data_IF_403906109562
#
_entry.id   IF_403906109562
#
_cell.length_a   1.000
_cell.length_b   1.000
_cell.length_c   1.000
_cell.angle_alpha   90.00
_cell.angle_beta   90.00
_cell.angle_gamma   90.00
#
_symmetry.space_group_name_H-M   'P 1'
#
loop_
_entity.id
_entity.type
_entity.pdbx_description
1 polymer ?
#
# COMPACT_ATOMS: atom_id res chain seq x y z
N UNK A 1 -40.29 -1.15 -41.80
CA UNK A 1 -40.17 -2.27 -41.58
C UNK A 1 -38.98 -1.78 -40.23
N UNK A 2 -39.02 -1.79 -38.41
CA UNK A 2 -38.60 -1.66 -37.88
C UNK A 2 -37.15 -3.19 -37.63
N UNK A 3 -35.42 -2.76 -38.21
CA UNK A 3 -34.86 -3.89 -38.36
C UNK A 3 -34.65 -4.98 -36.45
N UNK A 4 -34.63 -5.98 -37.23
CA UNK A 4 -34.68 -6.68 -35.19
C UNK A 4 -33.56 -6.18 -34.61
N UNK A 5 -33.93 -5.65 -33.70
CA UNK A 5 -32.78 -5.66 -32.58
C UNK A 5 -32.03 -6.84 -32.41
N UNK A 6 -30.90 -6.81 -32.82
CA UNK A 6 -30.49 -8.49 -32.28
C UNK A 6 -30.24 -7.76 -30.52
N UNK A 7 -30.71 -8.51 -29.42
CA UNK A 7 -30.31 -8.37 -28.34
C UNK A 7 -28.81 -8.93 -28.10
N UNK A 8 -27.87 -8.06 -28.01
CA UNK A 8 -26.33 -8.44 -27.51
C UNK A 8 -26.65 -8.63 -26.17
N UNK A 9 -26.77 -9.58 -25.49
CA UNK A 9 -26.84 -10.17 -24.56
C UNK A 9 -25.41 -10.81 -23.94
N UNK A 10 -24.82 -9.98 -22.95
CA UNK A 10 -23.54 -10.30 -22.39
C UNK A 10 -23.56 -12.14 -22.00
N UNK A 11 -22.71 -12.84 -22.08
CA UNK A 11 -22.82 -14.00 -21.87
C UNK A 11 -22.71 -13.63 -19.93
N UNK A 12 -23.72 -14.60 -18.98
CA UNK A 12 -23.28 -14.47 -17.96
C UNK A 12 -22.65 -14.21 -16.86
N UNK A 13 -21.78 -15.32 -17.10
CA UNK A 13 -19.86 -15.91 -16.99
C UNK A 13 -18.82 -14.42 -17.28
N UNK A 14 -19.35 -13.53 -18.19
CA UNK A 14 -18.50 -12.47 -18.48
C UNK A 14 -19.02 -11.51 -17.60
N UNK A 15 -20.52 -11.05 -17.82
CA UNK A 15 -21.40 -9.98 -16.82
C UNK A 15 -20.63 -10.70 -15.04
N UNK A 16 -20.54 -11.65 -14.57
CA UNK A 16 -19.72 -12.15 -13.21
C UNK A 16 -19.03 -11.21 -13.12
N UNK A 17 -17.66 -11.67 -14.33
CA UNK A 17 -16.30 -11.44 -13.74
C UNK A 17 -16.52 -9.83 -13.91
N UNK A 18 -17.06 -9.46 -14.75
CA UNK A 18 -17.28 -7.71 -15.46
C UNK A 18 -17.49 -7.06 -13.53
N UNK A 19 -18.49 -7.60 -13.14
CA UNK A 19 -19.31 -7.24 -11.69
C UNK A 19 -18.16 -7.29 -10.67
N UNK A 20 -17.51 -8.70 -10.67
CA UNK A 20 -17.31 -9.18 -9.48
C UNK A 20 -16.03 -8.39 -9.03
N UNK A 21 -14.98 -7.82 -10.67
CA UNK A 21 -13.91 -7.29 -10.77
C UNK A 21 -14.40 -5.04 -10.32
N UNK A 22 -15.68 -4.84 -10.53
CA UNK A 22 -15.98 -3.79 -10.40
C UNK A 22 -16.79 -3.63 -8.78
N UNK A 23 -17.11 -4.66 -7.88
CA UNK A 23 -17.07 -4.58 -6.58
C UNK A 23 -15.67 -4.61 -6.00
N UNK A 24 -14.75 -5.48 -6.94
CA UNK A 24 -13.31 -5.39 -5.21
C UNK A 24 -12.56 -4.44 -5.90
N UNK A 25 -12.92 -3.76 -6.60
CA UNK A 25 -12.09 -2.20 -6.78
C UNK A 25 -12.96 -1.42 -5.92
N UNK A 26 -14.48 -1.19 -6.11
CA UNK A 26 -14.79 -0.45 -5.03
C UNK A 26 -15.07 -0.51 -3.66
N UNK A 27 -14.22 -1.78 -3.39
CA UNK A 27 -14.35 -2.22 -1.77
C UNK A 27 -12.65 -1.51 -1.39
N UNK A 28 -11.88 -1.89 -2.43
CA UNK A 28 -10.47 -1.48 -2.18
C UNK A 28 -10.31 0.03 -2.25
N UNK A 29 -11.15 0.63 -3.32
CA UNK A 29 -10.84 2.37 -3.21
C UNK A 29 -11.53 2.82 -1.79
N UNK A 30 -12.81 2.34 -1.49
CA UNK A 30 -13.39 2.60 -0.50
C UNK A 30 -12.81 2.38 0.81
N UNK A 31 -11.57 1.65 0.82
CA UNK A 31 -10.75 1.76 1.80
C UNK A 31 -9.01 2.62 1.82
N UNK A 32 -8.61 2.59 0.55
CA UNK A 32 -7.21 3.42 -0.02
C UNK A 32 -7.68 4.90 -0.40
N UNK A 33 -8.56 5.03 -1.33
CA UNK A 33 -8.65 6.23 -1.85
C UNK A 33 -8.42 7.42 -1.08
N UNK A 34 -8.10 8.22 -1.44
CA UNK A 34 -7.93 9.68 -0.46
C UNK A 34 -9.14 10.28 -0.78
N UNK A 35 -9.52 10.71 -2.33
CA UNK A 35 -10.36 11.44 -2.40
C UNK A 35 -12.17 10.74 -2.28
N UNK A 36 -12.98 11.51 -2.52
CA UNK A 36 -14.71 10.92 -2.66
C UNK A 36 -14.46 9.97 -3.30
N UNK A 37 -15.39 9.14 -2.39
CA UNK A 37 -15.73 7.95 -2.57
C UNK A 37 -17.24 7.60 -2.68
N UNK A 38 -17.95 8.09 -2.96
CA UNK A 38 -19.75 8.31 -2.65
C UNK A 38 -19.64 7.03 -3.69
N UNK A 39 -19.78 6.64 -4.70
CA UNK A 39 -19.70 5.85 -6.02
C UNK A 39 -19.23 4.81 -5.09
N UNK A 40 -18.34 4.64 -4.94
CA UNK A 40 -17.86 3.29 -4.56
C UNK A 40 -18.40 2.91 -3.04
N UNK A 41 -19.11 3.46 -2.15
CA UNK A 41 -19.97 3.31 -1.42
C UNK A 41 -20.93 2.58 -1.67
N UNK A 42 -21.73 3.19 -2.73
CA UNK A 42 -23.11 2.61 -3.28
C UNK A 42 -22.88 2.02 -4.27
N UNK A 43 -21.98 1.29 -4.89
CA UNK A 43 -21.53 0.57 -5.83
C UNK A 43 -22.58 -0.25 -6.39
N UNK A 44 -22.68 -1.76 -5.11
CA UNK A 44 -23.35 -2.40 -4.63
C UNK A 44 -24.81 -2.39 -5.11
N UNK A 45 -25.58 -1.02 -4.76
CA UNK A 45 -26.72 -0.49 -4.88
C UNK A 45 -26.90 -0.37 -6.13
N UNK A 46 -26.11 0.84 -6.66
CA UNK A 46 -26.19 0.78 -8.16
C UNK A 46 -26.19 -0.22 -9.28
N UNK A 47 -25.11 -1.65 -9.30
CA UNK A 47 -25.13 -2.42 -10.31
C UNK A 47 -26.51 -3.16 -10.15
N UNK A 48 -27.35 -3.36 -8.44
CA UNK A 48 -28.16 -3.84 -8.38
C UNK A 48 -29.85 -3.41 -8.84
N UNK A 49 -29.82 -2.17 -9.43
CA UNK A 49 -31.26 -1.46 -9.47
C UNK A 49 -30.73 -1.78 -11.10
N UNK A 50 -29.42 -1.53 -11.89
CA UNK A 50 -29.57 -1.68 -13.49
C UNK A 50 -30.65 -3.21 -13.94
N UNK A 51 -30.68 -3.88 -14.22
CA UNK A 51 -31.83 -4.92 -14.17
C UNK A 51 -31.67 -6.57 -13.16
N UNK A 52 -32.02 -7.24 -14.11
CA UNK A 52 -32.62 -8.01 -12.68
C UNK A 52 -31.53 -9.31 -12.49
N UNK A 53 -31.02 -9.47 -13.99
CA UNK A 53 -29.81 -9.88 -13.81
C UNK A 53 -28.37 -9.64 -13.52
N UNK A 54 -28.12 -8.42 -13.02
CA UNK A 54 -27.07 -6.94 -12.77
C UNK A 54 -27.16 -7.64 -10.94
N UNK A 55 -28.54 -7.62 -10.68
CA UNK A 55 -29.13 -8.03 -9.14
C UNK A 55 -28.64 -9.10 -8.47
N UNK A 56 -28.96 -10.43 -9.37
CA UNK A 56 -29.20 -11.39 -9.04
C UNK A 56 -27.35 -12.13 -8.96
N UNK A 57 -26.70 -11.83 -9.73
CA UNK A 57 -25.25 -11.65 -9.91
C UNK A 57 -24.83 -10.77 -8.88
N UNK A 58 -24.69 -9.33 -8.51
CA UNK A 58 -24.30 -8.68 -7.44
C UNK A 58 -24.82 -9.50 -6.28
N UNK A 59 -25.96 -10.07 -5.78
CA UNK A 59 -26.41 -10.60 -4.80
C UNK A 59 -25.81 -12.04 -4.48
N UNK A 60 -25.47 -12.65 -5.68
CA UNK A 60 -24.78 -13.99 -5.42
C UNK A 60 -23.32 -13.97 -5.29
N UNK A 61 -22.58 -12.60 -5.81
CA UNK A 61 -21.02 -12.17 -5.17
C UNK A 61 -21.19 -11.90 -4.12
N UNK A 62 -22.05 -10.83 -3.49
CA UNK A 62 -21.94 -10.45 -2.48
C UNK A 62 -22.52 -11.51 -1.18
N UNK A 63 -23.11 -12.25 -1.15
CA UNK A 63 -23.44 -12.83 0.17
C UNK A 63 -22.58 -14.19 0.37
N UNK A 64 -22.03 -14.43 -0.47
CA UNK A 64 -20.58 -15.21 -0.57
C UNK A 64 -19.64 -14.18 0.02
N UNK A 65 -19.39 -13.11 -0.57
CA UNK A 65 -18.02 -12.52 0.18
C UNK A 65 -18.06 -11.82 1.21
N UNK A 66 -19.71 -11.60 1.52
CA UNK A 66 -19.70 -11.18 2.93
C UNK A 66 -20.57 -11.94 3.67
N UNK A 67 -20.33 -13.08 3.58
CA UNK A 67 -20.73 -14.19 4.44
C UNK A 67 -22.37 -14.05 5.12
N UNK A 68 -22.86 -13.50 3.60
CA UNK A 68 -24.25 -13.54 4.59
C UNK A 68 -25.47 -14.50 4.42
N UNK A 69 -25.99 -15.03 5.56
CA UNK A 69 -26.62 -16.73 5.48
C UNK A 69 -28.29 -16.06 5.16
N UNK A 70 -28.50 -14.98 5.29
CA UNK A 70 -29.92 -14.99 5.01
C UNK A 70 -30.64 -15.11 3.80
N UNK A 71 -31.77 -15.79 3.88
CA UNK A 71 -32.50 -15.70 2.91
C UNK A 71 -33.26 -14.23 2.85
N UNK A 72 -32.96 -13.31 3.27
CA UNK A 72 -33.51 -12.11 2.64
C UNK A 72 -32.81 -11.19 2.01
N UNK A 73 -33.18 -11.04 0.63
CA UNK A 73 -32.31 -10.09 -0.57
C UNK A 73 -32.22 -8.55 -0.04
N UNK A 74 -33.26 -8.54 1.11
CA UNK A 74 -33.47 -6.81 1.55
C UNK A 74 -32.70 -6.38 2.61
N UNK A 75 -32.06 -7.25 3.11
CA UNK A 75 -30.89 -7.01 4.61
C UNK A 75 -29.38 -7.22 3.77
N UNK A 76 -29.21 -7.65 2.57
CA UNK A 76 -27.85 -7.62 1.90
C UNK A 76 -26.98 -6.41 2.02
N UNK A 77 -27.76 -5.54 0.97
CA UNK A 77 -27.32 -4.32 0.64
C UNK A 77 -26.92 -3.10 1.58
N UNK A 78 -27.97 -2.95 2.97
CA UNK A 78 -27.45 -2.24 4.23
C UNK A 78 -26.46 -2.95 5.03
N UNK A 79 -26.40 -4.28 4.44
CA UNK A 79 -25.19 -5.43 5.54
C UNK A 79 -23.85 -4.65 4.55
N UNK A 80 -23.96 -4.99 3.71
CA UNK A 80 -22.37 -4.82 2.57
C UNK A 80 -22.25 -3.37 3.07
N UNK A 81 -23.26 -1.81 2.98
CA UNK A 81 -23.03 -0.76 3.27
C UNK A 81 -22.15 -0.59 4.58
N UNK A 82 -22.68 -1.16 5.33
CA UNK A 82 -21.88 -1.02 6.72
C UNK A 82 -20.71 -1.14 7.15
N UNK A 83 -20.10 -2.34 6.46
CA UNK A 83 -18.89 -3.09 6.01
C UNK A 83 -18.24 -1.83 5.51
N UNK A 84 -18.67 -1.67 4.05
CA UNK A 84 -17.90 -0.76 3.74
C UNK A 84 -17.25 0.53 4.03
N UNK A 85 -18.97 1.13 4.88
CA UNK A 85 -18.51 2.64 5.82
C UNK A 85 -17.54 2.46 7.22
N UNK A 86 -17.60 1.21 7.87
CA UNK A 86 -16.96 0.57 8.47
C UNK A 86 -15.07 0.75 8.32
N UNK A 87 -15.24 0.02 6.85
CA UNK A 87 -13.73 0.13 6.08
C UNK A 87 -13.15 1.30 5.49
N UNK A 88 -13.86 2.33 5.58
CA UNK A 88 -13.79 3.46 4.87
C UNK A 88 -13.16 4.31 6.13
N UNK A 89 -14.03 4.30 7.58
CA UNK A 89 -13.57 5.09 8.60
C UNK A 89 -11.93 4.66 9.13
N UNK A 90 -11.57 2.96 8.66
CA UNK A 90 -10.31 2.86 9.02
C UNK A 90 -9.49 3.09 8.50
N UNK A 91 -9.83 3.14 6.81
CA UNK A 91 -8.81 3.58 5.85
C UNK A 91 -8.66 4.96 6.06
N UNK A 92 -9.66 6.04 6.71
CA UNK A 92 -9.22 7.39 6.72
C UNK A 92 -8.61 7.82 7.69
N UNK A 93 -8.74 6.46 8.72
CA UNK A 93 -7.65 6.97 10.25
C UNK A 93 -6.02 6.89 9.73
N UNK A 94 -5.88 5.67 8.69
CA UNK A 94 -4.19 5.61 8.32
C UNK A 94 -4.05 6.32 7.68
N UNK A 95 -5.02 7.76 6.48
CA UNK A 95 -4.20 8.38 6.10
C UNK A 95 -4.15 9.90 6.76
N UNK A 96 -4.92 9.84 7.71
CA UNK A 96 -4.77 11.12 8.60
C UNK A 96 -3.91 11.14 9.85
N UNK A 97 -2.93 9.81 9.70
CA UNK A 97 -2.39 9.68 11.56
C UNK A 97 -2.20 11.18 12.09
N UNK A 98 -2.99 10.99 13.28
CA UNK A 98 -2.87 12.08 14.44
C UNK A 98 -1.84 12.64 14.43
N UNK A 99 -0.61 13.50 14.97
CA UNK A 99 0.08 14.18 15.13
C UNK A 99 0.71 13.28 16.28
N UNK A 100 0.11 12.34 17.63
CA UNK A 100 0.03 11.83 18.18
C UNK A 100 -1.36 10.89 17.96
N UNK A 101 -0.82 9.38 18.05
CA UNK A 101 -1.08 8.49 18.57
C UNK A 101 -0.13 7.69 18.97
N UNK A 102 0.08 7.26 19.93
CA UNK A 102 0.76 5.72 20.62
C UNK A 102 0.20 4.20 20.17
N UNK A 103 -1.26 4.88 19.77
CA UNK A 103 -2.08 3.66 19.79
C UNK A 103 -2.71 3.67 18.50
N UNK A 104 -3.03 3.12 17.73
CA UNK A 104 -3.97 2.25 16.67
C UNK A 104 -5.64 2.64 17.08
N UNK A 105 -6.14 3.21 17.44
CA UNK A 105 -7.54 3.69 17.77
C UNK A 105 -8.56 3.38 16.52
N UNK A 106 -7.97 2.20 15.53
CA UNK A 106 -9.34 1.74 14.99
C UNK A 106 -9.56 0.68 16.13
N UNK A 107 -11.28 0.99 15.89
CA UNK A 107 -12.06 -0.18 16.96
C UNK A 107 -11.88 -1.60 16.76
N UNK A 108 -11.56 -2.57 17.00
CA UNK A 108 -11.68 -3.95 16.85
C UNK A 108 -12.35 -4.29 15.70
N UNK A 109 -12.18 -4.83 14.77
CA UNK A 109 -13.57 -5.43 13.82
C UNK A 109 -14.09 -6.78 14.43
N UNK A 110 -15.73 -6.89 14.51
CA UNK A 110 -16.14 -7.83 14.96
C UNK A 110 -15.32 -8.96 14.93
N UNK A 111 -15.11 -10.05 15.77
CA UNK A 111 -14.27 -11.19 15.39
C UNK A 111 -15.38 -12.00 14.39
N UNK A 112 -16.88 -11.78 14.21
CA UNK A 112 -17.93 -12.27 13.24
C UNK A 112 -18.21 -11.60 12.11
N UNK A 113 -16.95 -10.57 11.80
CA UNK A 113 -17.02 -10.10 10.47
C UNK A 113 -16.33 -11.02 9.58
N UNK A 114 -16.88 -10.78 8.40
CA UNK A 114 -16.47 -11.69 7.13
C UNK A 114 -15.19 -11.53 6.86
N UNK A 115 -14.99 -12.76 6.49
CA UNK A 115 -13.43 -12.54 6.11
C UNK A 115 -12.91 -11.80 5.19
N UNK A 116 -13.47 -11.38 4.28
CA UNK A 116 -12.99 -10.21 2.95
C UNK A 116 -12.30 -8.78 4.31
N UNK A 117 -13.83 -8.67 5.10
CA UNK A 117 -13.37 -7.51 5.86
C UNK A 117 -12.29 -7.51 6.67
N UNK A 118 -12.43 -8.92 7.18
CA UNK A 118 -10.97 -9.24 7.83
C UNK A 118 -9.43 -9.05 7.51
N UNK A 119 -9.78 -9.57 6.14
CA UNK A 119 -8.64 -9.23 5.33
C UNK A 119 -8.19 -7.43 4.92
N UNK A 120 -9.18 -6.85 4.70
CA UNK A 120 -9.05 -5.60 4.68
C UNK A 120 -8.11 -5.12 5.93
N UNK A 121 -8.76 -5.33 7.22
CA UNK A 121 -8.54 -5.12 8.24
C UNK A 121 -7.21 -5.04 8.51
N UNK A 122 -6.33 -6.26 8.18
CA UNK A 122 -5.52 -6.60 8.54
C UNK A 122 -4.35 -5.70 7.85
N UNK A 123 -4.75 -6.08 6.42
CA UNK A 123 -3.88 -5.36 5.33
C UNK A 123 -3.90 -3.31 5.75
N UNK A 124 -4.88 -2.74 6.44
CA UNK A 124 -4.74 -1.69 7.02
C UNK A 124 -4.14 -1.52 7.92
N UNK A 125 -4.17 -2.61 8.84
CA UNK A 125 -2.87 -2.65 10.02
C UNK A 125 -1.56 -2.89 9.29
N UNK A 126 -1.15 -3.41 8.73
CA UNK A 126 0.23 -3.64 8.43
C UNK A 126 0.26 -2.25 7.54
N UNK A 127 -0.14 -1.88 6.32
CA UNK A 127 -0.09 0.33 6.23
C UNK A 127 0.39 0.52 6.90
N UNK A 128 -0.48 0.60 8.17
CA UNK A 128 -0.67 1.63 9.31
C UNK A 128 1.02 1.34 10.31
N UNK A 129 1.30 0.42 10.63
CA UNK A 129 2.46 -0.57 11.26
C UNK A 129 3.76 -0.04 10.29
N UNK A 130 3.55 -0.27 8.96
CA UNK A 130 5.01 0.30 8.01
C UNK A 130 4.86 1.77 8.18
N UNK A 131 3.86 2.34 7.95
CA UNK A 131 4.02 3.71 8.49
C UNK A 131 4.70 4.24 9.05
N UNK A 132 4.41 4.23 10.89
CA UNK A 132 4.79 3.97 11.76
C UNK A 132 6.43 3.67 11.92
N UNK A 133 6.73 2.42 11.45
CA UNK A 133 7.83 1.60 11.26
C UNK A 133 9.56 2.77 10.65
N UNK A 134 8.37 3.39 9.45
CA UNK A 134 9.92 4.21 8.90
C UNK A 134 9.98 5.19 9.83
N UNK A 135 9.53 5.88 10.79
CA UNK A 135 9.52 7.26 11.00
C UNK A 135 10.46 6.73 12.82
N UNK A 136 10.44 5.40 13.10
CA UNK A 136 11.25 4.71 14.39
C UNK A 136 12.92 4.95 13.80
N UNK A 137 13.11 3.77 14.85
CA UNK A 137 14.94 3.48 14.69
C UNK A 137 15.22 2.51 13.25
N UNK A 138 16.34 2.33 12.90
CA UNK A 138 16.63 1.25 11.72
C UNK A 138 16.53 -0.21 12.20
N UNK A 139 16.69 -0.36 13.93
CA UNK A 139 16.40 -2.03 14.12
C UNK A 139 15.01 -2.27 14.45
N UNK A 140 13.92 -1.32 14.81
CA UNK A 140 12.73 -1.22 15.02
C UNK A 140 12.04 -1.71 13.25
N UNK A 141 12.08 -0.96 12.46
CA UNK A 141 12.53 -0.78 10.98
C UNK A 141 12.47 -2.61 10.47
N UNK A 142 13.86 -2.52 11.09
CA UNK A 142 13.85 -4.52 9.80
C UNK A 142 12.92 -5.34 11.00
N UNK A 143 13.01 -5.21 12.11
CA UNK A 143 12.58 -6.35 12.96
C UNK A 143 10.84 -6.08 12.64
N UNK A 144 10.19 -4.86 12.36
CA UNK A 144 8.92 -4.63 11.39
C UNK A 144 8.67 -5.04 10.64
N UNK A 145 9.42 -4.83 9.79
CA UNK A 145 9.36 -5.80 8.18
C UNK A 145 9.35 -6.84 8.09
N UNK A 146 10.15 -7.71 8.69
CA UNK A 146 9.76 -9.02 8.65
C UNK A 146 8.64 -9.41 9.53
N UNK A 147 7.63 -9.05 10.63
CA UNK A 147 6.56 -9.42 11.36
C UNK A 147 5.66 -8.88 10.24
N UNK A 148 5.63 -7.75 8.93
CA UNK A 148 4.83 -7.44 7.96
C UNK A 148 4.92 -8.44 6.87
N UNK A 149 5.80 -9.15 6.68
CA UNK A 149 6.34 -10.06 5.71
C UNK A 149 5.57 -11.37 6.45
N UNK A 150 5.65 -11.80 7.18
CA UNK A 150 5.12 -13.16 7.79
C UNK A 150 3.53 -12.60 7.78
N UNK A 151 2.76 -11.61 8.74
CA UNK A 151 1.61 -11.34 8.30
C UNK A 151 0.91 -11.31 6.84
N UNK A 152 1.27 -10.39 5.69
CA UNK A 152 1.00 -10.77 4.60
C UNK A 152 0.95 -12.05 4.08
N UNK A 153 2.08 -13.08 4.48
CA UNK A 153 2.03 -14.86 4.37
C UNK A 153 0.40 -15.43 4.67
N UNK A 154 0.47 -14.79 5.88
CA UNK A 154 -0.87 -15.44 6.53
C UNK A 154 -2.25 -14.86 5.57
N UNK A 155 -2.06 -13.42 5.44
CA UNK A 155 -3.45 -12.96 4.96
C UNK A 155 -3.75 -13.84 3.66
N UNK A 156 -2.41 -13.33 2.71
CA UNK A 156 -2.42 -14.36 1.45
C UNK A 156 -3.47 -16.03 1.47
N UNK A 157 -3.01 -16.43 2.59
CA UNK A 157 -3.90 -17.35 3.03
C UNK A 157 -5.17 -17.56 3.03
N UNK A 158 -5.20 -17.09 4.10
CA UNK A 158 -6.75 -16.82 4.59
C UNK A 158 -7.55 -15.95 3.41
N UNK A 159 -7.05 -15.05 2.29
CA UNK A 159 -7.61 -14.36 0.68
C UNK A 159 -8.04 -16.10 0.04
N UNK A 160 -7.11 -17.05 -0.31
CA UNK A 160 -6.78 -17.74 -0.85
C UNK A 160 -7.71 -19.00 -0.77
N UNK A 161 -8.63 -18.94 0.63
CA UNK A 161 -9.08 -20.29 1.13
C UNK A 161 -10.30 -19.76 1.46
N UNK A 162 -10.55 -18.40 2.24
CA UNK A 162 -11.94 -18.34 2.63
C UNK A 162 -12.81 -16.99 2.40
N UNK A 163 -11.81 -16.47 0.87
CA UNK A 163 -12.81 -15.37 0.55
C UNK A 163 -13.25 -16.11 -1.10
N UNK A 164 -14.62 -16.73 -1.02
CA UNK A 164 -15.50 -16.13 -2.53
C UNK A 164 -16.77 -15.22 -3.05
N UNK A 165 -16.32 -15.20 -4.33
CA UNK A 165 -15.42 -15.87 -5.42
C UNK A 165 -14.14 -15.35 -5.23
N UNK A 166 -12.88 -15.87 -5.49
CA UNK A 166 -11.89 -15.81 -5.46
C UNK A 166 -11.21 -14.49 -6.00
N UNK A 167 -12.43 -13.88 -7.38
CA UNK A 167 -12.01 -12.65 -7.65
C UNK A 167 -12.21 -11.26 -6.85
N UNK A 168 -13.00 -11.42 -6.08
CA UNK A 168 -13.01 -10.45 -4.63
C UNK A 168 -11.98 -9.91 -3.76
N UNK A 169 -11.33 -11.37 -3.86
CA UNK A 169 -9.75 -10.69 -3.07
C UNK A 169 -8.65 -10.21 -4.04
N UNK A 170 -8.87 -10.41 -5.43
CA UNK A 170 -7.85 -10.24 -6.20
C UNK A 170 -7.28 -8.92 -6.09
N UNK A 171 -7.93 -7.55 -6.12
CA UNK A 171 -7.06 -6.22 -5.72
C UNK A 171 -6.28 -5.81 -4.56
N UNK A 172 -7.05 -7.24 -3.01
CA UNK A 172 -6.05 -7.22 -1.92
C UNK A 172 -5.12 -8.12 -1.89
N UNK A 173 -4.77 -9.14 -2.79
CA UNK A 173 -4.03 -10.11 -2.32
C UNK A 173 -2.38 -8.90 -3.48
N UNK A 174 -3.10 -8.81 -4.78
CA UNK A 174 -1.88 -7.39 -5.19
C UNK A 174 -1.48 -6.74 -4.55
N UNK A 175 -2.30 -5.44 -3.95
CA UNK A 175 -1.86 -4.98 -2.55
C UNK A 175 -0.63 -5.54 -1.66
N UNK A 176 -1.26 -6.67 -0.84
CA UNK A 176 -0.36 -7.16 0.30
C UNK A 176 0.65 -7.90 -0.07
N UNK A 177 1.20 -7.87 -1.71
CA UNK A 177 2.14 -8.37 -2.34
C UNK A 177 2.93 -7.33 -2.61
N UNK A 178 2.26 -6.50 -3.07
CA UNK A 178 2.90 -4.99 -2.96
C UNK A 178 3.68 -4.65 -2.01
N UNK A 179 3.16 -4.79 -0.79
CA UNK A 179 3.03 -4.37 0.63
C UNK A 179 4.92 -4.79 1.16
N UNK A 180 4.37 -6.34 1.06
CA UNK A 180 5.76 -7.29 1.37
C UNK A 180 7.08 -6.99 0.05
N UNK A 181 6.79 -6.40 -0.64
CA UNK A 181 7.68 -6.12 -1.66
C UNK A 181 8.62 -4.93 -1.07
N UNK A 182 7.58 -3.89 -0.82
CA UNK A 182 8.28 -2.51 -0.56
C UNK A 182 8.67 -2.99 1.23
N UNK A 183 8.65 -4.00 1.92
CA UNK A 183 8.92 -4.43 3.05
C UNK A 183 10.39 -4.70 3.15
N UNK A 184 10.63 -5.82 1.75
CA UNK A 184 11.87 -6.16 1.70
C UNK A 184 12.76 -5.09 1.08
N UNK A 185 12.07 -3.87 0.28
CA UNK A 185 13.37 -3.23 -0.41
C UNK A 185 13.54 -2.38 0.59
N UNK A 186 12.93 -1.78 1.27
CA UNK A 186 13.09 -0.86 2.48
C UNK A 186 13.81 -1.47 3.72
N UNK A 187 13.88 -2.91 3.92
CA UNK A 187 14.43 -3.56 5.17
C UNK A 187 16.26 -3.71 4.09
N UNK A 188 16.03 -3.89 3.15
CA UNK A 188 17.68 -3.71 2.39
C UNK A 188 18.40 -2.46 2.43
N UNK A 189 17.21 -1.47 2.34
CA UNK A 189 17.69 -0.13 2.03
C UNK A 189 18.36 0.44 3.21
N UNK A 190 17.81 0.00 4.70
CA UNK A 190 18.20 0.82 5.65
C UNK A 190 19.03 -0.38 6.30
N UNK A 191 19.26 -1.73 5.55
CA UNK A 191 20.65 -2.45 6.28
C UNK A 191 21.63 -1.76 5.88
N UNK A 192 21.51 -1.56 4.38
CA UNK A 192 23.02 -1.15 3.68
C UNK A 192 23.35 0.43 4.12
N UNK A 193 22.41 1.05 4.89
CA UNK A 193 22.80 2.07 5.25
C UNK A 193 23.21 2.22 6.50
N UNK A 194 22.57 1.21 7.41
CA UNK A 194 23.35 0.40 8.95
C UNK A 194 25.22 0.29 8.19
N UNK A 195 25.09 -0.45 7.77
CA UNK A 195 26.93 -0.98 7.07
C UNK A 195 27.20 0.06 6.69
N UNK A 196 26.96 1.04 5.99
CA UNK A 196 27.86 1.94 5.71
C UNK A 196 28.08 2.87 6.59
N UNK A 197 27.10 3.34 7.50
CA UNK A 197 27.73 4.28 8.54
C UNK A 197 28.89 3.64 9.63
N UNK A 198 28.40 1.86 9.93
CA UNK A 198 29.36 1.19 10.42
C UNK A 198 31.11 1.55 10.15
N UNK A 199 31.03 1.51 8.31
CA UNK A 199 32.05 1.47 7.88
C UNK A 199 32.91 2.90 8.11
N UNK A 200 31.66 3.90 7.64
CA UNK A 200 31.98 5.48 8.08
C UNK A 200 32.80 5.47 9.89
N UNK A 201 32.05 4.88 10.58
CA UNK A 201 32.83 5.29 11.94
C UNK A 201 34.47 4.53 12.21
N UNK A 202 34.46 3.21 11.67
CA UNK A 202 35.05 3.03 11.84
C UNK A 202 36.84 2.88 10.77
N UNK A 203 36.22 4.00 9.91
CA UNK A 203 37.31 4.76 8.96
C UNK A 203 38.68 5.49 9.73
N UNK A 204 38.31 6.44 10.66
CA UNK A 204 39.13 7.15 11.24
C UNK A 204 40.22 6.44 11.98
N UNK A 205 39.95 4.94 12.04
CA UNK A 205 40.91 3.73 12.99
C UNK A 205 41.50 2.71 11.58
N UNK A 206 41.15 2.76 10.64
CA UNK A 206 41.32 2.29 9.55
C UNK A 206 41.96 2.88 8.04
N UNK A 207 42.03 4.16 8.59
CA UNK A 207 42.88 4.88 7.65
C UNK A 207 44.17 4.48 6.84
N UNK A 208 45.20 3.41 7.33
CA UNK A 208 46.41 2.61 7.17
C UNK A 208 45.71 1.40 6.10
N UNK A 209 44.47 0.65 6.56
CA UNK A 209 44.01 -0.54 6.13
C UNK A 209 43.04 -1.10 5.26
N UNK A 210 42.20 0.22 4.77
CA UNK A 210 41.16 0.50 3.74
C UNK A 210 41.83 1.05 2.77
N UNK A 211 42.45 0.53 1.95
CA UNK A 211 42.68 0.23 0.04
C UNK A 211 41.86 -0.39 -0.58
N UNK A 212 41.30 -1.02 0.08
CA UNK A 212 39.91 -1.91 -0.94
C UNK A 212 38.52 -1.08 -0.58
N UNK A 213 38.56 0.13 -1.94
CA UNK A 213 37.04 0.28 -2.34
C UNK A 213 36.32 -0.59 -2.44
N UNK A 214 36.22 -1.90 -2.81
CA UNK A 214 35.20 -2.39 -3.49
C UNK A 214 33.85 -3.08 -2.41
N UNK A 215 34.25 -2.46 -1.23
CA UNK A 215 32.53 -2.73 -0.36
C UNK A 215 31.90 -1.30 0.13
N UNK A 216 32.25 -0.44 -0.21
CA UNK A 216 31.59 0.99 -0.63
C UNK A 216 30.43 0.69 -1.83
N UNK A 217 31.53 0.55 -3.14
CA UNK A 217 31.13 0.72 -4.42
C UNK A 217 30.19 -0.21 -4.75
N UNK A 218 29.88 -1.47 -4.15
CA UNK A 218 29.34 -2.67 -4.31
C UNK A 218 28.07 -1.91 -3.31
N UNK A 219 27.80 -1.93 -2.18
CA UNK A 219 26.81 -1.25 -1.18
C UNK A 219 25.90 -0.21 -2.28
N UNK A 220 26.54 0.91 -2.78
CA UNK A 220 26.52 2.05 -3.51
C UNK A 220 25.21 1.53 -4.78
N UNK A 221 26.18 0.54 -5.70
CA UNK A 221 24.94 -0.42 -6.84
C UNK A 221 23.97 -1.01 -6.09
N UNK A 222 24.12 -1.75 -4.79
CA UNK A 222 23.03 -2.73 -4.38
C UNK A 222 22.07 -1.69 -4.12
N UNK A 223 22.34 -0.44 -3.50
CA UNK A 223 21.29 0.75 -3.31
C UNK A 223 20.56 1.49 -4.62
N UNK A 224 21.07 1.33 -5.51
CA UNK A 224 20.60 1.84 -6.90
C UNK A 224 20.07 0.80 -7.16
N UNK A 225 20.50 -0.41 -7.52
CA UNK A 225 19.19 -1.53 -7.73
C UNK A 225 17.80 -1.50 -7.03
N UNK A 226 18.14 -1.67 -5.81
CA UNK A 226 16.82 -1.26 -4.81
C UNK A 226 15.74 -0.46 -5.29
N UNK A 227 16.91 0.79 -5.43
CA UNK A 227 15.64 2.05 -6.25
C UNK A 227 14.97 1.57 -7.08
N UNK A 228 16.17 1.27 -8.07
CA UNK A 228 15.54 0.81 -9.44
C UNK A 228 14.01 -0.28 -9.75
N UNK A 229 14.21 -1.41 -8.52
CA UNK A 229 13.40 -2.33 -8.69
C UNK A 229 12.07 -1.65 -7.82
N UNK A 230 12.25 -0.79 -6.76
CA UNK A 230 11.26 -0.04 -6.08
C UNK A 230 10.34 0.68 -7.33
N UNK A 231 11.37 1.20 -8.58
CA UNK A 231 10.51 2.16 -9.72
C UNK A 231 9.83 1.21 -10.00
N UNK A 232 10.51 0.14 -10.63
CA UNK A 232 9.96 -0.77 -11.30
C UNK A 232 8.06 -0.95 -10.78
N UNK A 233 8.43 -1.19 -9.69
CA UNK A 233 6.92 -1.59 -8.51
C UNK A 233 5.97 -0.11 -8.94
N UNK A 234 6.03 0.58 -8.66
CA UNK A 234 5.53 2.25 -8.72
C UNK A 234 4.71 2.28 -9.85
N UNK A 235 5.71 2.30 -11.51
CA UNK A 235 5.35 1.94 -12.84
C UNK A 235 4.71 0.75 -13.29
N UNK A 236 4.56 -0.62 -13.12
CA UNK A 236 4.21 -1.64 -12.92
C UNK A 236 2.72 -1.65 -12.67
N UNK A 237 2.31 -0.53 -11.65
CA UNK A 237 0.63 -0.38 -10.67
C UNK A 237 0.06 0.62 -11.58
N UNK A 238 -0.83 0.25 -12.77
CA UNK A 238 -1.68 1.45 -12.87
C UNK A 238 -2.26 1.95 -12.16
N UNK A 239 -2.77 1.47 -10.69
CA UNK A 239 -3.37 2.19 -10.26
C UNK A 239 -2.39 2.59 -8.79
N UNK A 240 -2.25 4.17 -8.46
CA UNK A 240 -1.09 4.95 -7.50
C UNK A 240 -1.89 3.95 -6.05
N UNK A 241 -0.39 3.14 -5.49
CA UNK A 241 -0.94 2.48 -4.25
C UNK A 241 -0.65 4.22 -3.57
N UNK A 242 -1.72 4.55 -3.15
CA UNK A 242 -1.96 5.58 -2.38
C UNK A 242 -0.25 5.99 -1.12
N UNK A 243 -0.09 4.90 -1.01
CA UNK A 243 1.60 4.60 0.15
C UNK A 243 2.46 4.31 -0.94
N UNK A 244 2.64 4.35 -1.84
CA UNK A 244 4.03 4.26 -2.81
C UNK A 244 4.29 5.58 -3.22
N UNK A 245 4.02 6.88 -3.35
CA UNK A 245 4.75 8.19 -3.60
C UNK A 245 6.35 7.39 -3.14
N UNK A 246 7.41 8.09 -3.84
CA UNK A 246 8.94 7.94 -3.73
C UNK A 246 9.40 8.35 -2.63
N UNK A 247 8.35 9.81 -1.73
CA UNK A 247 8.77 10.33 -0.59
C UNK A 247 8.50 9.38 0.43
N UNK A 248 7.75 8.45 0.51
CA UNK A 248 8.42 7.33 1.47
C UNK A 248 10.00 6.79 2.11
N UNK A 249 10.58 6.84 0.80
CA UNK A 249 12.06 6.67 1.27
C UNK A 249 12.79 7.89 2.04
N UNK A 250 11.95 9.05 2.05
CA UNK A 250 12.97 9.72 2.95
C UNK A 250 11.78 9.98 4.21
N UNK A 251 10.76 8.88 4.60
CA UNK A 251 10.63 8.67 5.89
C UNK A 251 11.05 7.37 6.30
N UNK A 252 12.41 6.85 5.72
CA UNK A 252 13.23 5.91 6.07
C UNK A 252 14.15 6.20 7.57
N UNK A 253 14.42 5.56 8.06
CA UNK A 253 15.39 6.32 9.51
C UNK A 253 16.61 6.08 8.72
N UNK A 254 17.32 7.21 9.12
CA UNK A 254 18.63 7.82 9.09
C UNK A 254 19.42 7.68 7.56
N UNK A 255 18.47 6.91 7.05
CA UNK A 255 18.76 6.89 5.47
C UNK A 255 19.18 8.04 4.93
N UNK A 256 19.11 9.22 4.74
CA UNK A 256 19.38 10.22 4.16
C UNK A 256 20.05 11.15 4.56
N UNK A 257 20.24 11.10 5.94
CA UNK A 257 21.14 11.60 6.62
C UNK A 257 22.61 10.44 6.30
N UNK A 258 22.51 9.60 6.10
CA UNK A 258 23.81 8.41 5.82
C UNK A 258 24.03 8.74 4.59
N UNK A 259 23.47 9.02 3.66
CA UNK A 259 23.71 9.36 2.00
C UNK A 259 24.57 10.42 1.85
N UNK A 260 23.98 11.67 2.96
CA UNK A 260 24.88 12.77 2.73
C UNK A 260 26.01 12.83 3.55
N UNK A 261 26.29 11.99 4.78
CA UNK A 261 27.50 11.62 5.06
C UNK A 261 28.78 11.00 4.30
N UNK A 262 28.07 10.46 3.59
CA UNK A 262 29.17 9.21 2.59
C UNK A 262 29.19 10.36 1.14
N UNK A 263 28.17 11.30 0.31
CA UNK A 263 28.74 12.11 -0.29
C UNK A 263 29.45 13.22 0.11
N UNK A 264 30.12 13.59 1.75
CA UNK A 264 30.93 14.29 1.65
C UNK A 264 32.31 13.92 1.84
N UNK A 265 32.43 12.40 1.95
CA UNK A 265 33.66 11.39 2.23
C UNK A 265 34.45 11.32 0.94
N UNK A 266 35.41 11.86 0.60
CA UNK A 266 36.02 11.91 -0.74
C UNK A 266 36.87 10.89 -0.41
N UNK A 267 37.39 10.41 0.26
CA UNK A 267 38.20 8.94 0.00
C UNK A 267 37.93 7.64 0.15
N UNK A 268 36.45 7.14 0.43
CA UNK A 268 36.00 5.90 0.31
C UNK A 268 35.31 5.63 -1.03
N UNK A 269 34.57 6.66 -2.11
CA UNK A 269 33.93 6.02 -3.30
C UNK A 269 34.75 7.54 -4.13
N UNK A 270 34.56 6.08 -5.74
CA UNK A 270 35.05 6.93 -6.65
C UNK A 270 33.88 7.85 -7.04
N UNK A 271 34.47 8.54 -8.10
CA UNK A 271 33.50 9.25 -8.42
C UNK A 271 32.31 9.09 -9.56
N UNK A 272 32.57 8.33 -10.03
CA UNK A 272 31.37 7.12 -10.64
C UNK A 272 30.00 6.95 -9.22
N UNK A 273 30.58 6.40 -8.38
CA UNK A 273 29.66 5.72 -7.15
C UNK A 273 29.51 7.31 -6.55
N UNK A 274 30.22 8.33 -6.72
CA UNK A 274 29.80 9.67 -5.89
C UNK A 274 28.94 10.37 -6.94
N UNK A 275 29.10 10.27 -8.21
CA UNK A 275 28.01 10.59 -9.09
C UNK A 275 26.01 9.68 -8.89
N UNK A 276 26.82 8.42 -8.16
CA UNK A 276 25.12 7.86 -8.51
C UNK A 276 24.55 8.25 -6.84
N UNK A 277 25.31 8.40 -5.69
CA UNK A 277 25.04 8.79 -4.58
C UNK A 277 24.43 10.23 -4.46
N UNK A 278 25.17 11.23 -5.10
CA UNK A 278 24.44 12.60 -5.35
C UNK A 278 23.27 12.79 -5.88
N UNK A 279 23.07 11.86 -7.65
CA UNK A 279 21.89 11.52 -7.76
C UNK A 279 20.69 11.10 -7.38
N UNK A 280 21.10 10.01 -5.97
CA UNK A 280 19.94 9.44 -4.92
C UNK A 280 19.78 10.54 -4.10
N UNK A 281 20.53 11.38 -3.46
CA UNK A 281 20.35 12.16 -2.65
C UNK A 281 19.55 13.52 -3.62
N UNK A 282 19.83 14.00 -4.27
CA UNK A 282 18.93 14.84 -5.46
C UNK A 282 17.52 14.27 -5.46
N UNK A 283 17.49 13.05 -6.02
CA UNK A 283 15.96 12.50 -5.69
C UNK A 283 15.28 12.81 -4.70
N UNK A 284 16.11 12.06 -3.70
CA UNK A 284 15.02 11.80 -2.18
C UNK A 284 15.14 13.44 -2.18
N UNK A 285 15.83 13.97 -1.72
CA UNK A 285 15.64 15.71 -1.29
C UNK A 285 14.49 15.96 -2.07
N UNK A 286 14.19 16.11 -3.45
CA UNK A 286 13.06 16.12 -4.19
C UNK A 286 12.24 15.88 -3.64
N UNK A 287 11.99 14.71 -3.31
CA UNK A 287 10.86 13.75 -2.75
C UNK A 287 10.01 14.58 -1.28
N UNK A 288 11.52 14.70 -0.26
CA UNK A 288 10.75 15.48 0.55
C UNK A 288 10.42 16.68 0.74
N UNK A 289 10.47 17.24 -0.32
CA UNK A 289 10.24 19.15 -0.72
C UNK A 289 8.36 18.90 -1.62
N UNK A 290 8.54 17.69 -2.41
CA UNK A 290 7.18 17.38 -2.91
C UNK A 290 6.17 17.03 -1.93
N UNK A 291 6.47 16.40 -0.87
CA UNK A 291 5.45 15.70 0.25
C UNK A 291 5.25 17.48 1.47
N UNK A 292 6.13 18.14 1.60
CA UNK A 292 5.72 19.42 1.93
C UNK A 292 4.29 20.45 1.32
N UNK A 293 4.75 19.96 -0.03
CA UNK A 293 3.90 21.05 -0.72
C UNK A 293 2.49 20.30 -1.02
N UNK A 294 1.97 19.18 -0.75
CA UNK A 294 0.76 18.66 -0.87
C UNK A 294 0.45 18.99 0.42
N UNK A 295 1.19 18.96 1.54
CA UNK A 295 0.51 19.14 2.82
C UNK A 295 -0.64 20.31 3.24
N UNK A 296 0.09 21.65 2.22
CA UNK A 296 0.18 22.50 2.98
C UNK A 296 -0.97 23.48 2.10
N UNK A 297 -1.80 22.66 1.03
CA UNK A 297 -3.36 22.93 -0.06
C UNK A 297 -3.93 22.22 0.10
N UNK A 298 -4.19 21.62 1.33
CA UNK A 298 -5.64 21.40 2.01
C UNK A 298 -6.93 22.01 3.15
N UNK A 299 -6.23 23.43 3.46
CA UNK A 299 -6.84 23.82 4.35
C UNK A 299 -7.79 24.66 3.51
N UNK A 300 -8.66 24.17 2.76
CA UNK A 300 -9.78 24.87 1.93
C UNK A 300 -11.06 24.90 3.47
N UNK A 301 -10.83 26.40 3.65
CA UNK A 301 -11.67 26.83 4.58
C UNK A 301 -13.03 26.50 4.28
N UNK A 302 -14.12 25.92 4.82
CA UNK A 302 -15.58 25.74 4.21
C UNK A 302 -16.17 27.10 4.30
N UNK A 303 -16.28 27.65 2.81
CA UNK A 303 -17.38 28.45 2.35
C UNK A 303 -18.26 29.13 3.91
N UNK A 304 -18.71 29.92 4.54
CA UNK A 304 -20.05 30.52 5.10
C UNK A 304 -20.73 30.79 4.56
N UNK A 305 -22.21 29.52 3.97
CA UNK A 305 -23.31 30.27 3.40
C UNK A 305 -24.23 29.40 4.40
#
# INVERSE_FOLDING_TARGET
MPLPVAHFALPTELLFNILAHVLTHSVHMVVVSPHDVEWHLHAHHTLSAVCFAFREIVRGISAKAFQFAGEDSAGLAPHVHRHLTALRAAGIAIRHPVPTPTTFATPPLDPAAPQLVQGYSLYIRIVYIRTQAARCTPAIYTSTSAAISGVVGFLSMLLDTRVEPRAMAAVLRAAAADEAALSRIGGAVVGLCDLLAALQEKLPQAAEALKTSLTAEDAIRDIAAADAEFRALVDDNATPIPYCSPAWLAELPDVAATLERLCVAPALVSDDARAVLSALVARWALASETSGADADTDVLQPAAG
#
